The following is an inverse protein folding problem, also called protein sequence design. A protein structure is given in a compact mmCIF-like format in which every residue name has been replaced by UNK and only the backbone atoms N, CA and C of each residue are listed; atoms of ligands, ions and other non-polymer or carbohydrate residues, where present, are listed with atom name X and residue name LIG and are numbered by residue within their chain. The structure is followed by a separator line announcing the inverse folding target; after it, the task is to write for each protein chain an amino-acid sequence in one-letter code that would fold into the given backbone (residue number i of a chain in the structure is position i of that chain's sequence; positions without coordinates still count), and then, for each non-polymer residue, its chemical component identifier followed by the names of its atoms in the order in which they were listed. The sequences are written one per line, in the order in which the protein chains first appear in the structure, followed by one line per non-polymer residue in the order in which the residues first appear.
data_IF_336644556965
#
_entry.id   IF_336644556965
#
_cell.length_a   1.000
_cell.length_b   1.000
_cell.length_c   1.000
_cell.angle_alpha   90.00
_cell.angle_beta   90.00
_cell.angle_gamma   90.00
#
_symmetry.space_group_name_H-M   'P 1'
#
loop_
_entity.id
_entity.type
_entity.pdbx_description
1 polymer ?
#
# COMPACT_ATOMS: atom_id res chain seq x y z
N UNK A 1 -15.55 4.16 12.02
CA UNK A 1 -16.14 2.25 11.96
C UNK A 1 -15.67 1.80 12.88
N UNK A 2 -16.35 1.32 13.59
CA UNK A 2 -16.01 0.36 14.77
C UNK A 2 -15.83 -1.44 14.20
N UNK A 3 -15.14 -2.09 14.36
CA UNK A 3 -15.19 -3.56 13.42
C UNK A 3 -14.83 -4.57 14.96
N UNK A 4 -15.34 -5.25 14.62
CA UNK A 4 -15.36 -6.80 15.62
C UNK A 4 -15.00 -7.62 14.85
N UNK A 5 -14.59 -8.62 15.69
CA UNK A 5 -14.42 -9.93 15.67
C UNK A 5 -15.37 -10.87 14.77
N UNK A 6 -16.46 -10.51 14.93
CA UNK A 6 -18.19 -11.02 14.18
C UNK A 6 -18.04 -10.87 13.06
N UNK A 7 -17.59 -9.32 13.01
CA UNK A 7 -17.92 -8.29 11.77
C UNK A 7 -16.48 -9.08 10.71
N UNK A 8 -15.48 -9.19 11.55
CA UNK A 8 -14.35 -9.48 10.31
C UNK A 8 -14.50 -10.76 9.39
N UNK A 9 -15.09 -12.13 10.55
CA UNK A 9 -15.52 -13.52 10.03
C UNK A 9 -16.51 -13.44 9.32
N UNK A 10 -17.52 -12.29 9.04
CA UNK A 10 -18.63 -12.48 8.18
C UNK A 10 -18.39 -11.66 6.66
N UNK A 11 -16.39 -11.10 6.76
CA UNK A 11 -16.26 -10.68 5.11
C UNK A 11 -16.73 -11.74 4.53
N UNK A 12 -17.16 -12.00 2.88
CA UNK A 12 -17.19 -12.36 1.99
C UNK A 12 -17.09 -11.72 0.95
N UNK A 13 -16.33 -12.56 -0.74
CA UNK A 13 -16.39 -11.86 -1.83
C UNK A 13 -17.72 -11.43 -2.31
N UNK A 14 -17.04 -9.43 -2.75
CA UNK A 14 -18.66 -9.25 -3.25
C UNK A 14 -18.68 -9.48 -4.40
N UNK A 15 -17.37 -9.10 -5.28
CA UNK A 15 -17.43 -8.69 -6.37
C UNK A 15 -15.97 -9.11 -6.57
N UNK A 16 -15.67 -9.63 -8.00
CA UNK A 16 -14.86 -10.40 -8.71
C UNK A 16 -14.31 -9.89 -9.90
N UNK A 17 -13.11 -9.02 -10.22
CA UNK A 17 -12.91 -8.23 -11.35
C UNK A 17 -11.91 -9.22 -12.40
N UNK A 18 -11.61 -9.27 -13.39
CA UNK A 18 -10.91 -9.89 -14.45
C UNK A 18 -10.15 -9.03 -15.01
N UNK A 19 -9.94 -7.59 -15.16
CA UNK A 19 -9.51 -6.67 -16.37
C UNK A 19 -8.17 -6.96 -16.93
N UNK A 20 -7.63 -7.48 -16.02
CA UNK A 20 -6.01 -6.94 -15.85
C UNK A 20 -5.18 -8.70 -16.33
N UNK A 21 -4.64 -8.77 -17.16
CA UNK A 21 -3.91 -9.74 -17.50
C UNK A 21 -2.57 -10.23 -17.34
N UNK A 22 -2.05 -9.46 -16.38
CA UNK A 22 -0.94 -9.71 -15.53
C UNK A 22 -1.12 -9.31 -14.15
N UNK A 23 0.18 -9.78 -13.55
CA UNK A 23 -0.28 -8.79 -12.05
C UNK A 23 -0.29 -7.86 -11.98
N UNK A 24 -1.37 -7.78 -10.69
CA UNK A 24 -1.48 -6.69 -10.50
C UNK A 24 -0.89 -5.98 -9.46
N UNK A 25 -0.02 -4.63 -9.75
CA UNK A 25 1.18 -4.11 -8.42
C UNK A 25 0.34 -3.47 -7.31
N UNK A 26 -0.40 -2.36 -7.78
CA UNK A 26 -0.91 -1.65 -6.62
C UNK A 26 -2.46 -1.70 -6.95
N UNK A 27 -3.27 -1.62 -5.67
CA UNK A 27 -4.80 -0.96 -5.45
C UNK A 27 -4.72 -0.25 -4.66
N UNK A 28 -5.16 0.91 -4.88
CA UNK A 28 -5.70 2.01 -3.83
C UNK A 28 -7.05 2.65 -3.52
N UNK A 29 -7.83 3.08 -3.03
CA UNK A 29 -8.87 3.67 -2.90
C UNK A 29 -8.80 5.01 -2.96
N UNK A 30 -9.98 6.08 -3.34
CA UNK A 30 -10.47 7.56 -3.03
C UNK A 30 -10.64 7.88 -1.82
N UNK A 31 -10.49 8.75 -1.42
CA UNK A 31 -10.46 9.44 -0.47
C UNK A 31 -11.90 9.37 0.14
N UNK A 32 -12.72 9.35 -0.48
CA UNK A 32 -14.22 9.25 -0.32
C UNK A 32 -14.50 7.63 -0.12
N UNK A 33 -13.77 6.86 -1.04
CA UNK A 33 -14.60 5.59 -0.31
C UNK A 33 -14.99 5.17 -1.50
N UNK A 34 -15.80 5.53 -2.84
CA UNK A 34 -16.25 5.23 -3.80
C UNK A 34 -16.14 4.72 -4.53
N UNK A 35 -14.75 5.09 -5.04
CA UNK A 35 -13.47 4.69 -6.20
C UNK A 35 -12.27 3.73 -5.77
N UNK A 36 -11.88 3.14 -7.20
CA UNK A 36 -10.71 2.12 -6.74
C UNK A 36 -9.81 2.38 -7.78
N UNK A 37 -8.79 2.41 -7.86
CA UNK A 37 -7.79 2.54 -8.53
C UNK A 37 -7.02 1.78 -8.76
N UNK A 38 -6.60 0.42 -10.22
CA UNK A 38 -5.39 -0.36 -9.71
C UNK A 38 -4.54 -0.84 -11.13
N UNK A 39 -3.63 -0.84 -10.70
CA UNK A 39 -2.05 -0.86 -11.73
C UNK A 39 -1.81 -2.06 -11.93
N UNK A 40 -1.27 -2.87 -13.24
CA UNK A 40 -1.03 -3.70 -13.42
C UNK A 40 0.36 -3.93 -14.53
N UNK A 41 1.03 -4.82 -14.50
CA UNK A 41 2.37 -5.20 -15.29
C UNK A 41 1.60 -5.32 -16.65
N UNK A 42 0.67 -5.42 -17.58
CA UNK A 42 0.23 -5.33 -18.89
C UNK A 42 -0.31 -3.65 -18.96
N UNK A 43 0.23 -2.69 -18.15
CA UNK A 43 0.35 -1.20 -18.27
C UNK A 43 -1.31 -1.07 -18.68
N UNK A 44 -2.03 -1.38 -17.54
CA UNK A 44 -3.66 -1.23 -17.52
C UNK A 44 -3.39 -0.43 -16.29
N UNK A 45 -4.58 0.68 -16.44
CA UNK A 45 -5.08 1.59 -15.41
C UNK A 45 -6.33 1.32 -15.07
N UNK A 46 -7.07 0.61 -13.96
CA UNK A 46 -7.97 0.45 -14.21
C UNK A 46 -8.66 0.91 -13.18
N UNK A 47 -9.97 1.56 -13.48
CA UNK A 47 -10.92 2.58 -12.45
C UNK A 47 -11.81 1.35 -12.09
N UNK A 48 -12.63 1.09 -10.70
CA UNK A 48 -13.18 0.49 -10.49
C UNK A 48 -14.28 1.33 -9.87
N UNK A 49 -15.52 1.88 -9.80
CA UNK A 49 -16.65 1.95 -8.97
C UNK A 49 -16.96 1.23 -8.28
N UNK A 50 -16.79 1.20 -6.92
CA UNK A 50 -16.98 0.59 -5.52
C UNK A 50 -18.66 0.29 -5.15
N UNK A 51 -19.56 1.85 -5.76
CA UNK A 51 -20.83 1.91 -5.41
C UNK A 51 -21.64 1.22 -6.19
N UNK A 52 -21.46 1.33 -7.50
CA UNK A 52 -21.81 0.43 -8.49
C UNK A 52 -21.35 -1.16 -8.81
N UNK A 53 -20.31 -1.78 -7.89
CA UNK A 53 -19.78 -2.99 -8.26
C UNK A 53 -19.08 -3.26 -9.77
N UNK A 54 -18.90 -1.84 -10.37
CA UNK A 54 -18.30 -2.50 -11.82
C UNK A 54 -16.48 -1.54 -12.31
N UNK A 55 -16.48 -2.47 -12.96
CA UNK A 55 -15.10 -1.30 -13.75
C UNK A 55 -15.84 -0.31 -14.44
N UNK A 56 -15.18 1.40 -14.40
CA UNK A 56 -15.61 2.26 -14.94
C UNK A 56 -14.86 2.53 -16.41
N UNK A 57 -13.55 2.31 -16.01
CA UNK A 57 -12.46 3.16 -17.28
C UNK A 57 -11.45 2.13 -17.14
N UNK A 58 -10.67 1.98 -18.09
CA UNK A 58 -9.30 1.49 -18.46
C UNK A 58 -8.24 2.44 -19.27
N UNK A 59 -7.24 2.91 -18.67
CA UNK A 59 -6.55 3.51 -18.96
C UNK A 59 -5.57 2.99 -19.35
N UNK A 60 -4.31 3.51 -20.41
CA UNK A 60 -3.05 2.64 -20.67
C UNK A 60 -1.73 3.59 -20.78
N UNK A 61 -0.56 3.23 -20.12
CA UNK A 61 0.68 3.74 -19.88
C UNK A 61 1.42 2.71 -20.82
N UNK A 62 1.40 2.14 -21.77
CA UNK A 62 2.26 1.39 -22.64
C UNK A 62 3.48 1.72 -22.78
N UNK A 63 4.01 3.25 -22.80
CA UNK A 63 5.20 3.45 -23.12
C UNK A 63 5.62 3.43 -21.43
N UNK A 64 5.35 4.21 -20.87
CA UNK A 64 6.06 3.75 -19.24
C UNK A 64 5.87 3.02 -18.35
N UNK A 65 4.63 2.41 -18.89
CA UNK A 65 4.42 0.88 -17.51
C UNK A 65 4.20 1.82 -16.36
N UNK A 66 3.18 1.28 -15.79
CA UNK A 66 2.59 1.40 -14.47
C UNK A 66 3.33 0.15 -12.86
N UNK A 67 3.48 0.86 -12.23
CA UNK A 67 3.85 0.05 -10.73
C UNK A 67 3.14 0.42 -9.85
N UNK A 68 3.30 1.18 -8.57
CA UNK A 68 2.98 1.72 -7.58
C UNK A 68 2.05 3.06 -7.96
N UNK A 69 0.57 3.22 -7.54
CA UNK A 69 -0.12 4.13 -7.70
C UNK A 69 -1.56 4.21 -6.77
N UNK A 70 -1.48 5.74 -6.52
CA UNK A 70 -2.49 5.84 -5.15
C UNK A 70 -3.37 7.41 -5.78
N UNK A 71 -4.33 7.25 -5.47
CA UNK A 71 -5.00 8.91 -5.29
C UNK A 71 -4.16 10.33 -4.39
N UNK A 72 -4.69 11.54 -5.06
CA UNK A 72 -4.16 12.33 -4.64
C UNK A 72 -5.34 12.46 -3.16
N UNK A 73 -4.78 13.28 -2.78
CA UNK A 73 -5.88 13.66 -1.45
C UNK A 73 -6.97 14.53 -1.45
N UNK A 74 -7.03 15.30 -2.87
CA UNK A 74 -8.07 16.20 -3.23
C UNK A 74 -9.26 15.56 -3.43
N UNK A 75 -8.62 14.48 -4.88
CA UNK A 75 -10.30 13.87 -5.07
C UNK A 75 -9.86 12.85 -5.95
N UNK A 76 -10.96 12.08 -6.00
CA UNK A 76 -11.11 10.35 -7.31
C UNK A 76 -10.64 11.30 -8.79
N UNK A 77 -10.09 11.99 -9.28
CA UNK A 77 -10.09 12.23 -10.71
C UNK A 77 -8.93 12.40 -10.47
N UNK A 78 -7.78 12.07 -10.25
CA UNK A 78 -6.10 12.59 -10.31
C UNK A 78 -5.36 11.35 -9.17
N UNK A 79 -4.30 11.16 -9.94
CA UNK A 79 -3.35 9.83 -9.14
C UNK A 79 -2.26 10.69 -9.48
N UNK A 80 -1.15 9.79 -8.70
CA UNK A 80 0.25 10.06 -8.85
C UNK A 80 0.74 8.51 -9.09
N UNK A 81 1.54 8.03 -9.97
CA UNK A 81 2.08 6.52 -10.52
C UNK A 81 3.23 6.71 -10.29
N UNK A 82 4.37 5.82 -10.40
CA UNK A 82 5.56 5.29 -10.76
C UNK A 82 5.89 4.44 -11.83
N UNK A 83 6.81 4.87 -12.92
CA UNK A 83 7.02 3.98 -14.33
C UNK A 83 7.81 3.36 -13.50
N UNK A 84 8.11 1.99 -14.41
CA UNK A 84 8.62 0.83 -14.27
C UNK A 84 9.36 -0.05 -15.57
N UNK A 85 9.18 1.07 -16.94
CA UNK A 85 9.69 0.39 -18.45
C UNK A 85 10.66 1.15 -19.17
N UNK A 86 10.62 2.45 -18.83
CA UNK A 86 11.02 3.50 -19.77
C UNK A 86 12.44 4.48 -18.79
N UNK A 87 11.54 4.55 -18.20
CA UNK A 87 12.52 5.73 -16.70
C UNK A 87 11.61 5.32 -15.65
N UNK A 88 12.24 6.05 -14.59
CA UNK A 88 11.52 5.81 -13.12
C UNK A 88 11.10 7.23 -12.70
N UNK A 89 10.61 8.23 -13.75
CA UNK A 89 9.87 9.01 -13.49
C UNK A 89 8.75 8.54 -12.58
N UNK A 90 8.03 9.31 -11.87
CA UNK A 90 7.00 9.48 -11.27
C UNK A 90 5.75 10.68 -11.58
N UNK A 91 4.66 10.38 -12.20
CA UNK A 91 3.93 10.58 -12.55
C UNK A 91 2.41 11.15 -11.99
N UNK A 92 2.32 12.35 -12.43
CA UNK A 92 0.85 13.12 -11.86
C UNK A 92 0.02 12.95 -13.10
N UNK A 93 -1.13 12.49 -13.01
CA UNK A 93 -2.14 12.06 -13.96
C UNK A 93 -3.70 12.52 -13.53
N UNK A 94 -4.32 13.41 -14.84
CA UNK A 94 -6.20 13.10 -14.35
C UNK A 94 -6.25 12.04 -15.07
N UNK A 95 -7.20 11.48 -14.30
CA UNK A 95 -8.30 10.27 -14.89
C UNK A 95 -9.25 10.38 -16.08
N UNK A 96 -9.86 11.92 -15.52
CA UNK A 96 -11.08 12.12 -16.49
C UNK A 96 -10.83 12.42 -17.79
N UNK A 97 -9.40 13.05 -18.04
CA UNK A 97 -9.18 13.46 -19.66
C UNK A 97 -8.06 12.55 -20.00
N UNK A 98 -7.62 11.87 -18.91
CA UNK A 98 -6.35 11.12 -19.38
C UNK A 98 -4.96 11.41 -19.57
N UNK A 99 -4.52 12.74 -19.68
CA UNK A 99 -3.73 13.95 -19.67
C UNK A 99 -2.57 13.96 -18.21
N UNK A 100 -1.40 13.73 -18.32
CA UNK A 100 -0.46 13.91 -17.11
C UNK A 100 -0.36 15.93 -17.15
N UNK A 101 -0.47 15.60 -15.89
CA UNK A 101 -0.70 17.25 -15.22
C UNK A 101 1.14 17.86 -15.19
N UNK A 102 1.69 16.69 -14.39
CA UNK A 102 3.31 16.47 -14.08
C UNK A 102 3.96 15.30 -13.98
N UNK A 103 5.40 16.03 -14.24
CA UNK A 103 6.45 14.67 -14.01
C UNK A 103 7.54 15.16 -13.16
N UNK A 104 8.17 14.13 -12.28
CA UNK A 104 8.55 14.00 -11.22
C UNK A 104 9.77 13.27 -11.69
N UNK A 105 10.54 13.89 -12.26
CA UNK A 105 12.10 13.34 -12.64
C UNK A 105 13.23 13.48 -11.17
N UNK A 106 13.74 12.22 -11.14
CA UNK A 106 15.02 12.39 -10.72
C UNK A 106 15.52 11.24 -9.66
N UNK A 107 14.32 10.24 -9.53
CA UNK A 107 14.67 8.61 -9.33
C UNK A 107 15.29 8.40 -10.51
N UNK A 108 17.08 7.57 -10.32
CA UNK A 108 17.99 6.84 -11.33
C UNK A 108 17.63 5.13 -10.96
N UNK A 109 16.83 4.48 -9.72
CA UNK A 109 16.21 3.37 -9.98
C UNK A 109 14.99 3.47 -9.67
N UNK A 110 14.75 2.25 -9.88
CA UNK A 110 13.42 1.65 -9.75
C UNK A 110 12.08 2.38 -8.07
N UNK A 111 11.31 3.17 -8.40
CA UNK A 111 10.39 3.54 -6.91
C UNK A 111 9.87 2.02 -6.41
N UNK A 112 10.05 1.89 -5.48
CA UNK A 112 9.52 0.61 -4.73
C UNK A 112 8.60 1.09 -3.14
N UNK A 113 8.31 3.02 -2.80
CA UNK A 113 7.65 2.77 -2.26
C UNK A 113 7.09 4.34 -2.63
N UNK A 114 5.81 4.60 -2.48
CA UNK A 114 5.09 5.49 -2.59
C UNK A 114 3.83 5.87 -1.45
N UNK A 115 4.44 7.19 -1.26
CA UNK A 115 3.08 7.38 -0.24
C UNK A 115 2.38 8.92 -0.37
N UNK A 116 1.11 8.69 -0.52
CA UNK A 116 0.67 10.31 0.01
C UNK A 116 0.29 10.91 0.98
N UNK A 117 0.69 12.54 1.34
CA UNK A 117 0.03 13.06 2.40
C UNK A 117 -1.31 13.00 2.22
N UNK A 118 -2.01 12.81 3.54
CA UNK A 118 -3.48 12.79 3.51
C UNK A 118 -3.95 13.67 3.78
N UNK A 119 -3.20 15.13 4.03
CA UNK A 119 -3.62 16.77 4.10
C UNK A 119 -3.50 17.45 3.36
N UNK A 120 -2.59 17.32 2.39
CA UNK A 120 -1.95 18.15 1.18
C UNK A 120 -1.60 17.43 0.45
N UNK A 121 -0.74 18.13 -0.81
CA UNK A 121 -0.07 18.17 -1.95
C UNK A 121 1.03 17.46 -2.04
N UNK A 122 1.37 17.17 -0.84
CA UNK A 122 2.78 16.39 -0.72
C UNK A 122 2.70 15.03 -0.59
N UNK A 123 4.07 14.27 -1.60
CA UNK A 123 3.95 12.74 -1.08
C UNK A 123 5.93 12.64 -0.94
N UNK A 124 5.70 11.31 -1.02
CA UNK A 124 7.18 10.40 -0.57
C UNK A 124 7.45 9.48 -1.56
N UNK A 125 8.48 9.60 -2.10
CA UNK A 125 9.09 8.42 -2.89
C UNK A 125 10.32 7.53 -2.31
N UNK A 126 10.49 6.35 -2.35
CA UNK A 126 11.43 5.38 -1.88
C UNK A 126 11.93 5.00 -3.12
N UNK A 127 13.27 4.58 -3.10
CA UNK A 127 13.60 3.74 -4.64
C UNK A 127 15.02 3.21 -4.61
N UNK A 128 14.98 2.09 -5.59
CA UNK A 128 16.35 1.44 -5.61
C UNK A 128 17.68 2.41 -5.83
N UNK A 129 17.76 3.31 -6.02
CA UNK A 129 18.51 4.30 -6.00
C UNK A 129 19.33 5.24 -4.29
N UNK A 130 18.32 4.28 -3.14
CA UNK A 130 19.16 4.18 -1.90
C UNK A 130 18.29 5.98 -1.41
N UNK A 131 17.42 6.45 -2.18
CA UNK A 131 17.02 7.77 -1.63
C UNK A 131 15.55 7.63 -1.16
N UNK A 132 15.04 8.66 -0.69
CA UNK A 132 13.77 9.12 -0.36
C UNK A 132 13.92 10.37 -0.40
N UNK A 133 12.74 10.54 -1.75
CA UNK A 133 12.67 12.38 -1.96
C UNK A 133 11.31 12.66 -1.63
N UNK A 134 10.97 14.04 -1.06
CA UNK A 134 9.85 14.72 -0.78
C UNK A 134 9.63 15.34 -2.68
N UNK A 135 8.03 15.49 -2.87
CA UNK A 135 7.24 16.34 -3.86
C UNK A 135 6.70 17.14 -3.11
N UNK A 136 6.05 17.73 -3.89
CA UNK A 136 4.80 18.86 -3.93
C UNK A 136 4.63 18.78 -5.45
N UNK A 137 2.96 18.21 -5.18
CA UNK A 137 2.22 18.26 -6.57
C UNK A 137 2.08 19.80 -7.52
N UNK A 138 2.26 20.90 -6.75
CA UNK A 138 2.25 21.99 -7.57
C UNK A 138 4.08 22.41 -7.85
N UNK A 139 4.80 21.82 -7.30
CA UNK A 139 6.15 22.18 -8.07
C UNK A 139 7.08 21.25 -8.55
N UNK A 140 7.62 21.84 -9.84
CA UNK A 140 8.37 20.63 -10.66
C UNK A 140 9.38 20.02 -9.79
N UNK A 141 10.36 20.26 -9.07
CA UNK A 141 11.29 19.74 -8.19
C UNK A 141 11.20 18.70 -6.96
N UNK A 142 12.18 18.04 -6.90
CA UNK A 142 12.36 17.10 -5.64
C UNK A 142 12.32 18.36 -4.91
N UNK A 143 11.77 18.37 -3.51
CA UNK A 143 11.65 19.39 -2.37
C UNK A 143 12.43 19.28 -1.18
N UNK A 144 12.69 17.67 -0.64
CA UNK A 144 14.09 17.06 -0.20
C UNK A 144 14.44 15.92 -0.20
N UNK A 145 15.24 15.88 -0.19
CA UNK A 145 16.32 14.18 -0.05
C UNK A 145 16.98 14.05 0.95
N UNK A 146 16.99 12.43 1.36
CA UNK A 146 17.49 11.37 2.51
C UNK A 146 18.59 10.42 1.95
N UNK A 147 19.17 10.16 2.02
CA UNK A 147 19.94 8.76 1.43
C UNK A 147 19.77 7.48 2.55
N UNK A 148 18.57 7.05 2.99
CA UNK A 148 18.20 5.94 3.70
C UNK A 148 19.17 4.76 3.11
N UNK A 149 20.59 3.70 3.82
CA UNK A 149 21.27 2.55 3.23
C UNK A 149 20.26 1.26 2.55
N UNK A 150 20.29 1.26 1.68
CA UNK A 150 20.00 -0.03 0.96
C UNK A 150 18.53 -0.37 0.44
N UNK A 151 17.20 -0.40 0.78
CA UNK A 151 15.59 -0.51 -0.08
C UNK A 151 15.21 0.01 1.06
N UNK A 152 14.85 1.31 0.43
CA UNK A 152 13.57 2.68 1.22
C UNK A 152 12.81 1.90 1.03
N UNK A 153 11.75 1.99 2.53
CA UNK A 153 10.13 1.66 2.73
C UNK A 153 9.70 2.74 3.41
N UNK A 154 8.75 3.97 3.04
CA UNK A 154 8.57 5.36 3.34
C UNK A 154 6.98 5.20 3.95
N UNK A 155 6.38 6.14 4.42
CA UNK A 155 5.12 6.24 4.88
C UNK A 155 4.75 7.53 5.96
N UNK A 156 3.66 8.25 5.47
CA UNK A 156 3.10 9.42 6.21
C UNK A 156 2.36 8.69 7.62
N UNK A 157 2.60 9.44 8.27
CA UNK A 157 1.18 9.85 9.34
C UNK A 157 0.17 9.67 8.96
N UNK A 158 -0.49 9.56 9.48
CA UNK A 158 -2.20 10.33 9.93
C UNK A 158 -2.69 11.57 9.61
N UNK A 159 -1.80 12.31 10.16
CA UNK A 159 -2.23 13.92 10.32
C UNK A 159 -1.30 14.97 9.14
N UNK A 160 -0.06 13.90 8.53
CA UNK A 160 0.49 14.23 7.63
C UNK A 160 1.55 15.51 7.68
N UNK A 161 2.12 15.37 8.95
CA UNK A 161 3.22 16.10 9.62
C UNK A 161 4.86 15.35 9.53
N UNK A 162 4.56 14.15 9.85
CA UNK A 162 6.13 13.12 9.79
C UNK A 162 5.54 12.07 8.61
N UNK A 163 6.84 12.01 8.61
CA UNK A 163 6.62 10.37 8.09
C UNK A 163 8.15 9.38 8.60
N UNK A 164 7.59 8.22 7.98
CA UNK A 164 8.88 7.17 8.26
C UNK A 164 9.59 6.94 7.52
N UNK A 165 10.67 6.19 7.51
CA UNK A 165 11.50 5.72 6.96
C UNK A 165 12.20 4.37 7.21
N UNK A 166 12.19 3.52 6.84
CA UNK A 166 12.77 2.04 6.93
C UNK A 166 14.16 2.24 6.00
N UNK A 167 15.29 1.58 6.76
CA UNK A 167 16.46 2.09 6.54
C UNK A 167 17.59 0.69 6.71
N UNK A 168 17.67 -0.34 5.39
CA UNK A 168 18.52 -1.40 5.71
C UNK A 168 17.45 -2.90 6.13
N UNK A 169 16.67 -2.37 6.21
CA UNK A 169 15.24 -3.19 7.04
C UNK A 169 16.02 -3.36 8.69
N UNK A 170 16.38 -2.65 8.80
CA UNK A 170 16.97 -2.63 10.43
C UNK A 170 17.12 -1.54 11.36
N UNK A 171 16.56 -0.25 10.94
CA UNK A 171 15.57 1.15 11.39
C UNK A 171 14.91 1.53 10.98
N UNK A 172 14.12 2.11 11.38
CA UNK A 172 13.10 3.15 11.41
C UNK A 172 13.88 4.65 11.89
N UNK A 173 13.05 5.84 10.84
CA UNK A 173 13.77 6.75 11.28
C UNK A 173 12.15 8.06 11.07
N UNK A 174 12.27 8.58 12.15
CA UNK A 174 10.86 9.57 12.25
C UNK A 174 11.43 10.92 11.32
N UNK A 175 10.84 11.45 10.24
CA UNK A 175 10.91 13.13 10.37
C UNK A 175 9.81 13.66 10.16
N UNK A 176 10.33 14.84 10.65
CA UNK A 176 8.78 16.03 10.12
C UNK A 176 8.99 16.82 9.86
N UNK A 177 8.25 16.98 9.44
CA UNK A 177 8.18 17.81 7.20
C UNK A 177 8.83 19.08 7.36
N UNK A 178 8.47 19.87 8.63
CA UNK A 178 8.70 20.83 8.80
C UNK A 178 10.20 21.20 9.18
N UNK A 179 10.62 20.27 9.80
CA UNK A 179 11.82 20.86 10.12
C UNK A 179 13.02 19.32 9.49
N UNK A 180 12.51 19.02 8.14
CA UNK A 180 13.57 17.89 7.25
C UNK A 180 14.90 18.03 7.27
N UNK A 181 15.48 19.13 7.28
CA UNK A 181 16.50 19.81 7.38
C UNK A 181 17.67 19.53 8.76
N UNK A 182 16.91 19.45 9.01
CA UNK A 182 17.40 18.73 11.04
C UNK A 182 17.79 17.11 10.92
N UNK A 183 17.23 16.34 9.93
CA UNK A 183 17.66 15.60 10.31
C UNK A 183 16.58 14.16 10.85
N UNK A 184 16.29 12.95 11.07
CA UNK A 184 15.72 12.34 11.99
C UNK A 184 15.38 12.94 13.38
N UNK A 185 13.85 13.14 13.87
CA UNK A 185 13.96 13.44 15.50
C UNK A 185 13.96 12.19 16.20
N UNK A 186 13.79 11.04 15.75
CA UNK A 186 13.95 9.58 16.49
C UNK A 186 14.36 8.71 15.25
N UNK A 187 15.11 7.82 15.89
CA UNK A 187 15.66 6.48 15.21
C UNK A 187 15.51 5.27 16.39
N UNK A 188 14.68 4.39 15.77
CA UNK A 188 14.51 3.11 16.34
C UNK A 188 15.33 2.20 15.80
N UNK A 189 16.13 1.20 16.67
CA UNK A 189 16.65 0.11 15.96
C UNK A 189 16.23 -1.14 16.56
N UNK A 190 15.80 -1.85 15.39
CA UNK A 190 15.00 -2.64 14.95
C UNK A 190 16.08 -4.38 14.87
N UNK A 191 17.25 -4.54 14.90
CA UNK A 191 17.79 -5.29 14.94
C UNK A 191 17.32 -6.76 15.53
N UNK A 192 16.59 -7.38 14.09
CA UNK A 192 16.24 -9.25 14.38
C UNK A 192 16.90 -9.84 14.40
N UNK A 193 16.93 -11.23 14.84
CA UNK A 193 17.76 -11.96 14.77
C UNK A 193 17.69 -13.29 13.48
N UNK A 194 16.76 -12.38 12.54
CA UNK A 194 16.24 -12.85 11.16
C UNK A 194 16.11 -11.92 10.20
N UNK A 195 16.85 -12.41 9.47
CA UNK A 195 17.15 -11.22 8.32
C UNK A 195 16.74 -11.18 7.53
N UNK A 196 15.34 -10.16 7.47
CA UNK A 196 14.93 -10.27 5.98
C UNK A 196 14.41 -9.03 5.24
N UNK A 197 13.77 -8.82 3.74
CA UNK A 197 13.75 -7.24 3.75
C UNK A 197 12.50 -7.00 4.05
N UNK A 198 12.32 -5.98 4.48
CA UNK A 198 11.26 -5.09 4.64
C UNK A 198 10.76 -4.70 2.88
N UNK A 199 9.38 -4.86 2.80
CA UNK A 199 8.24 -4.83 2.19
C UNK A 199 7.46 -3.73 1.53
N UNK A 200 7.13 -3.18 2.93
CA UNK A 200 6.09 -2.18 3.58
C UNK A 200 6.25 -1.47 4.31
N UNK A 201 5.95 -0.23 4.98
CA UNK A 201 5.23 0.47 5.82
C UNK A 201 4.69 0.97 6.17
N UNK A 202 3.57 1.08 6.82
CA UNK A 202 2.05 2.08 7.11
C UNK A 202 2.36 2.69 8.47
N UNK A 203 1.20 3.58 8.81
CA UNK A 203 1.19 3.59 9.73
C UNK A 203 0.02 3.59 10.72
N UNK A 204 -0.95 3.39 11.48
CA UNK A 204 -2.30 2.85 11.74
C UNK A 204 -2.76 4.32 11.44
N UNK A 205 -4.18 4.24 11.68
CA UNK A 205 -5.28 5.85 11.36
C UNK A 205 -4.87 6.28 12.45
N UNK A 206 -4.87 6.01 13.62
CA UNK A 206 -4.58 6.89 14.69
C UNK A 206 -3.21 7.04 15.27
N UNK A 207 -2.61 7.17 14.69
CA UNK A 207 -0.74 7.61 14.16
C UNK A 207 -0.37 6.28 15.85
N UNK A 208 -0.42 5.59 16.12
CA UNK A 208 -0.17 5.03 17.13
C UNK A 208 0.95 4.07 17.05
N UNK A 209 0.67 3.51 16.01
CA UNK A 209 1.52 1.97 15.42
C UNK A 209 1.80 2.08 14.12
N UNK A 210 2.92 1.22 13.91
CA UNK A 210 3.36 1.52 12.65
C UNK A 210 3.93 -0.31 12.26
N UNK A 211 3.25 -0.75 11.23
CA UNK A 211 3.03 -1.96 10.62
C UNK A 211 4.66 -1.94 9.79
N UNK A 212 5.27 -3.31 9.91
CA UNK A 212 6.22 -3.50 9.12
C UNK A 212 6.22 -4.64 8.12
N UNK A 213 6.01 -4.37 7.20
CA UNK A 213 5.92 -5.91 6.23
C UNK A 213 7.29 -6.51 5.76
N UNK A 214 7.19 -7.36 5.26
CA UNK A 214 8.31 -8.42 5.22
C UNK A 214 8.49 -9.54 4.20
N UNK A 215 9.35 -9.70 3.30
CA UNK A 215 9.08 -11.19 2.58
C UNK A 215 10.05 -12.14 3.45
N UNK A 216 9.80 -12.20 4.70
CA UNK A 216 10.50 -13.26 5.71
C UNK A 216 9.41 -13.89 6.27
N UNK A 217 7.89 -13.95 5.40
CA UNK A 217 6.64 -14.75 6.35
C UNK A 217 6.36 -14.14 7.65
N UNK A 218 6.92 -12.74 8.09
CA UNK A 218 6.41 -12.33 8.63
C UNK A 218 5.93 -10.84 8.68
N UNK A 219 5.02 -10.23 9.80
CA UNK A 219 4.96 -9.02 9.59
C UNK A 219 4.93 -8.55 11.08
N UNK A 220 5.24 -6.90 11.35
CA UNK A 220 5.43 -6.95 12.83
C UNK A 220 4.76 -5.47 12.91
N UNK A 221 4.22 -5.37 13.84
CA UNK A 221 3.68 -3.73 14.44
C UNK A 221 4.25 -3.32 16.07
N UNK A 222 4.39 -2.23 15.93
CA UNK A 222 5.49 -1.56 16.90
C UNK A 222 4.49 -0.20 17.27
N UNK A 223 5.14 0.29 18.41
CA UNK A 223 4.67 1.53 19.01
C UNK A 223 5.21 3.05 18.39
N UNK A 224 4.77 3.60 17.73
CA UNK A 224 5.24 4.69 16.99
C UNK A 224 5.84 5.93 17.75
N UNK A 225 5.60 5.92 18.99
CA UNK A 225 6.18 6.85 19.94
C UNK A 225 7.58 6.00 20.41
N UNK A 226 7.48 5.35 21.15
CA UNK A 226 9.05 4.75 21.57
C UNK A 226 9.49 3.50 20.56
N UNK A 227 9.20 3.40 19.45
CA UNK A 227 9.72 2.02 18.98
C UNK A 227 9.79 0.84 19.45
N UNK A 228 9.15 0.32 20.47
CA UNK A 228 9.07 -1.43 20.62
C UNK A 228 8.51 -1.78 20.11
N UNK A 229 9.07 -2.93 19.79
CA UNK A 229 7.50 -3.48 19.08
C UNK A 229 6.62 -4.84 19.65
N UNK A 230 5.44 -4.38 19.30
CA UNK A 230 4.42 -4.82 20.08
C UNK A 230 3.94 -6.71 20.25
N UNK A 231 4.14 -6.74 18.54
CA UNK A 231 3.43 -7.98 17.80
C UNK A 231 4.24 -8.25 16.68
N UNK A 232 4.76 -9.98 16.93
CA UNK A 232 5.21 -10.01 15.18
C UNK A 232 3.88 -11.43 15.12
N UNK A 233 3.34 -10.99 13.77
CA UNK A 233 2.92 -11.75 13.34
C UNK A 233 3.53 -12.91 11.92
N UNK A 234 3.03 -14.11 11.89
CA UNK A 234 3.24 -15.00 10.84
C UNK A 234 2.37 -16.44 11.13
N UNK A 235 2.39 -17.35 10.25
CA UNK A 235 1.82 -18.20 10.11
C UNK A 235 0.55 -17.93 8.96
N UNK A 236 1.11 -17.06 8.40
CA UNK A 236 0.73 -17.28 6.59
C UNK A 236 1.67 -17.69 5.55
N UNK A 237 1.29 -18.05 4.16
CA UNK A 237 2.18 -19.06 3.60
C UNK A 237 3.01 -17.72 2.58
N UNK A 238 4.24 -17.30 2.65
CA UNK A 238 4.99 -16.83 1.28
C UNK A 238 6.36 -17.54 1.72
N UNK A 239 6.53 -18.82 1.11
CA UNK A 239 7.51 -19.24 0.76
C UNK A 239 8.37 -19.12 -0.25
N UNK A 240 8.27 -18.53 -1.16
CA UNK A 240 8.60 -17.84 -2.21
C UNK A 240 9.47 -16.11 -1.72
N UNK A 241 9.78 -15.67 -1.00
CA UNK A 241 9.59 -14.56 -0.45
C UNK A 241 9.24 -13.58 -1.05
N UNK A 242 7.72 -13.33 -1.75
CA UNK A 242 7.09 -12.35 -2.34
C UNK A 242 6.79 -10.93 -1.28
N UNK A 243 7.01 -10.00 -2.07
CA UNK A 243 6.43 -8.83 -1.82
C UNK A 243 5.07 -8.61 -1.40
N UNK A 244 4.29 -9.00 -0.21
CA UNK A 244 2.61 -8.90 0.22
C UNK A 244 2.48 -7.82 0.75
N UNK A 245 1.87 -6.99 0.30
CA UNK A 245 1.11 -5.86 1.24
C UNK A 245 0.11 -6.07 2.04
N UNK A 246 0.51 -5.47 3.62
CA UNK A 246 -0.41 -5.58 4.71
C UNK A 246 -1.28 -4.18 5.19
N UNK A 247 -1.82 -4.21 5.26
CA UNK A 247 -2.69 -2.67 5.60
C UNK A 247 -3.72 -3.27 6.99
N UNK A 248 -3.81 -1.53 7.76
CA UNK A 248 -4.28 -1.93 8.85
C UNK A 248 -6.30 -2.02 8.64
N UNK A 249 -6.79 -2.23 9.40
CA UNK A 249 -8.54 -1.62 9.54
C UNK A 249 -8.46 -0.04 9.56
N UNK A 250 -9.78 0.42 9.04
CA UNK A 250 -9.78 1.89 9.49
C UNK A 250 -9.68 2.73 11.13
N UNK A 251 -10.18 1.57 11.81
CA UNK A 251 -9.97 1.73 13.39
C UNK A 251 -8.88 1.31 13.95
N UNK A 252 -8.23 1.21 13.17
CA UNK A 252 -6.58 0.66 13.82
C UNK A 252 -6.38 -0.97 14.95
N UNK A 253 -7.92 -1.31 14.77
CA UNK A 253 -8.03 -2.54 15.89
C UNK A 253 -7.60 -3.90 15.19
N UNK A 254 -7.23 -3.84 13.83
CA UNK A 254 -6.81 -4.97 12.99
C UNK A 254 -5.23 -4.98 12.29
N UNK A 255 -5.20 -6.05 11.94
CA UNK A 255 -3.69 -6.20 10.65
C UNK A 255 -4.21 -7.10 9.67
N UNK A 256 -4.24 -6.98 8.56
CA UNK A 256 -4.65 -7.92 7.25
C UNK A 256 -3.55 -7.95 6.65
N UNK A 257 -3.17 -9.43 5.89
CA UNK A 257 -2.32 -9.44 4.88
C UNK A 257 -2.78 -10.27 4.02
N UNK A 258 -2.00 -10.52 2.83
CA UNK A 258 -2.54 -11.56 1.61
C UNK A 258 -1.35 -12.46 2.06
N UNK A 259 -1.59 -13.76 1.17
CA UNK A 259 -0.80 -14.77 1.15
C UNK A 259 -0.58 -15.79 0.06
N UNK A 260 0.22 -16.19 0.01
CA UNK A 260 0.71 -17.10 -1.33
C UNK A 260 -0.30 -18.16 -1.99
N UNK A 261 -1.30 -18.49 -0.48
CA UNK A 261 -2.20 -19.42 -0.92
C UNK A 261 -3.56 -18.62 -1.08
N UNK A 262 -3.56 -17.48 -1.80
CA UNK A 262 -5.32 -17.08 -1.85
C UNK A 262 -5.60 -16.45 -0.62
N UNK A 263 -5.38 -16.45 0.18
CA UNK A 263 -5.96 -16.00 1.56
C UNK A 263 -5.49 -15.23 2.19
N UNK A 264 -6.55 -14.02 2.40
CA UNK A 264 -6.29 -12.77 3.25
C UNK A 264 -6.30 -13.52 4.82
N UNK A 265 -5.34 -12.95 5.92
CA UNK A 265 -5.13 -13.02 7.42
C UNK A 265 -5.20 -11.92 8.38
N UNK A 266 -6.08 -12.70 9.15
CA UNK A 266 -6.12 -11.03 10.26
C UNK A 266 -5.89 -11.59 11.63
N UNK A 267 -4.90 -10.62 12.06
CA UNK A 267 -5.08 -10.63 13.67
C UNK A 267 -5.14 -9.21 14.30
N UNK A 268 -5.56 -9.35 15.21
CA UNK A 268 -5.74 -8.48 16.57
C UNK A 268 -4.70 -7.76 16.83
N UNK A 269 -4.33 -6.18 16.70
CA UNK A 269 -3.54 -5.53 17.25
C UNK A 269 -3.32 -5.45 18.68
N UNK A 270 -4.49 -5.21 19.69
CA UNK A 270 -4.58 -5.16 20.95
C UNK A 270 -3.76 -6.74 21.31
N UNK A 271 -4.42 -7.93 20.97
CA UNK A 271 -4.46 -9.07 21.74
C UNK A 271 -2.93 -10.07 21.12
N UNK A 272 -2.96 -9.65 20.00
CA UNK A 272 -2.01 -10.17 18.86
C UNK A 272 -2.39 -11.58 18.46
N UNK A 273 -3.51 -12.01 18.82
CA UNK A 273 -4.31 -13.39 18.37
C UNK A 273 -4.76 -13.05 17.05
N UNK A 274 -4.59 -14.29 15.77
CA UNK A 274 -5.22 -14.43 14.61
C UNK A 274 -6.86 -14.59 15.24
N UNK A 275 -7.82 -13.81 14.49
CA UNK A 275 -8.97 -13.43 14.36
C UNK A 275 -9.63 -14.24 13.33
N UNK A 276 -9.39 -13.99 12.32
CA UNK A 276 -10.04 -14.60 10.63
C UNK A 276 -8.86 -15.10 9.72
N UNK A 277 -9.10 -16.20 8.93
CA UNK A 277 -8.94 -16.27 7.87
C UNK A 277 -9.42 -16.42 6.74
N UNK A 278 -9.74 -15.29 6.25
CA UNK A 278 -10.71 -15.03 4.88
C UNK A 278 -10.24 -15.92 3.93
N UNK A 279 -10.95 -16.39 2.65
CA UNK A 279 -10.71 -16.99 1.54
C UNK A 279 -11.07 -16.00 0.49
N UNK A 280 -10.15 -15.88 -0.37
CA UNK A 280 -10.32 -14.12 -0.94
C UNK A 280 -10.87 -14.74 -2.46
N UNK A 281 -10.70 -16.24 -2.50
CA UNK A 281 -10.89 -17.26 -3.84
C UNK A 281 -9.85 -16.43 -5.05
N UNK A 282 -8.05 -15.90 -4.90
CA UNK A 282 -7.45 -15.68 -5.77
C UNK A 282 -6.79 -17.05 -6.31
N UNK A 283 -6.48 -17.14 -7.62
CA UNK A 283 -6.06 -18.78 -7.88
C UNK A 283 -4.42 -18.08 -7.54
N UNK A 284 -3.95 -17.29 -6.80
CA UNK A 284 -2.64 -17.04 -6.57
C UNK A 284 -2.09 -16.18 -5.62
N UNK A 285 -1.16 -15.33 -5.46
CA UNK A 285 -0.65 -14.71 -4.70
C UNK A 285 -1.52 -13.55 -3.93
N UNK A 286 -1.64 -13.15 -2.90
CA UNK A 286 -2.16 -11.96 -3.32
C UNK A 286 -1.58 -10.98 -2.42
N UNK A 287 -1.03 -10.10 -3.72
CA UNK A 287 0.48 -9.07 -3.07
C UNK A 287 -0.18 -7.89 -2.81
N UNK A 288 -1.22 -7.08 -3.13
CA UNK A 288 -1.44 -5.97 -3.00
C UNK A 288 -3.01 -6.09 -1.74
N UNK A 289 -3.33 -5.35 -0.51
CA UNK A 289 -4.34 -5.57 0.35
C UNK A 289 -4.53 -4.03 0.81
N UNK A 290 -5.61 -3.92 0.57
CA UNK A 290 -6.29 -2.18 0.91
C UNK A 290 -7.56 -2.26 1.68
N UNK A 291 -7.55 -1.37 2.85
CA UNK A 291 -9.23 -1.58 3.44
C UNK A 291 -9.47 -0.17 2.87
N UNK A 292 -10.93 -0.30 2.60
CA UNK A 292 -11.53 1.16 2.13
C UNK A 292 -11.80 2.09 3.05
N UNK A 293 -11.08 3.65 3.13
CA UNK A 293 -11.65 4.35 4.37
C UNK A 293 -12.76 4.79 4.98
N UNK A 294 -13.60 4.29 4.03
CA UNK A 294 -14.87 5.06 4.32
C UNK A 294 -16.01 3.83 4.53
N UNK A 295 -15.98 2.61 3.73
CA UNK A 295 -16.94 1.76 3.89
C UNK A 295 -16.37 0.45 4.44
N UNK A 296 -17.13 -0.44 4.82
CA UNK A 296 -16.88 -1.85 5.02
C UNK A 296 -16.64 -2.54 3.97
N UNK A 297 -15.56 -2.55 3.05
CA UNK A 297 -15.33 -3.08 2.62
C UNK A 297 -13.83 -2.88 2.38
N UNK A 298 -13.36 -4.15 1.55
CA UNK A 298 -11.58 -4.40 1.30
C UNK A 298 -10.92 -4.73 -0.22
N UNK A 299 -10.16 -4.18 -0.59
CA UNK A 299 -9.85 -4.86 -1.73
C UNK A 299 -8.36 -5.64 -1.85
N UNK A 300 -8.47 -6.63 -2.49
CA UNK A 300 -7.24 -7.57 -2.37
C UNK A 300 -7.11 -7.84 -3.96
N UNK A 301 -6.01 -8.01 -4.63
CA UNK A 301 -5.19 -8.59 -6.29
C UNK A 301 -4.19 -9.15 -5.54
N UNK A 302 -4.50 -10.07 -6.58
CA UNK A 302 -3.48 -11.14 -7.24
C UNK A 302 -2.55 -11.18 -7.70
N UNK A 303 -1.28 -11.96 -8.31
CA UNK A 303 -0.57 -12.03 -9.35
C UNK A 303 -1.18 -13.27 -9.83
N UNK A 304 -1.48 -13.54 -11.09
CA UNK A 304 -1.63 -14.85 -11.13
C UNK A 304 -0.49 -15.42 -12.23
N UNK A 305 0.33 -16.60 -11.64
CA UNK A 305 1.67 -17.08 -12.29
C UNK A 305 1.18 -18.13 -13.01
N UNK A 306 0.07 -18.38 -13.38
CA UNK A 306 -0.71 -19.88 -14.17
C UNK A 306 -1.04 -18.94 -15.43
N UNK A 307 -0.39 -19.67 -16.56
CA UNK A 307 -0.81 -19.16 -17.90
C UNK A 307 -2.57 -18.81 -18.58
N UNK A 308 -3.10 -19.47 -17.48
CA UNK A 308 -4.68 -19.48 -18.03
C UNK A 308 -5.76 -18.90 -17.77
N UNK A 309 -5.37 -17.66 -16.73
CA UNK A 309 -6.41 -17.23 -16.39
C UNK A 309 -5.92 -15.57 -15.95
N UNK A 310 -6.89 -14.97 -16.06
CA UNK A 310 -6.34 -13.15 -15.29
C UNK A 310 -6.32 -12.99 -14.18
N UNK A 311 -5.52 -12.16 -13.75
CA UNK A 311 -5.11 -11.63 -12.35
C UNK A 311 -6.72 -10.75 -12.07
N UNK A 312 -6.77 -10.90 -10.68
CA UNK A 312 -7.90 -10.76 -10.39
C UNK A 312 -7.82 -9.70 -8.90
N UNK A 313 -9.19 -8.75 -8.99
CA UNK A 313 -8.80 -7.77 -7.74
C UNK A 313 -10.40 -8.17 -7.24
N UNK A 314 -10.62 -8.23 -6.14
CA UNK A 314 -11.44 -8.62 -5.46
C UNK A 314 -11.88 -7.72 -4.57
N UNK A 315 -13.01 -7.50 -4.68
CA UNK A 315 -13.74 -6.49 -3.49
C UNK A 315 -14.92 -7.64 -2.38
N UNK A 316 -14.13 -7.12 -1.04
CA UNK A 316 -14.85 -8.26 -0.34
C UNK A 316 -15.45 -6.90 0.56
N UNK A 317 -16.60 -7.72 1.43
CA UNK A 317 -17.74 -6.94 2.14
C UNK A 317 -18.05 -7.45 3.16
N UNK A 318 -18.41 -7.10 4.14
CA UNK A 318 -19.54 -7.47 5.07
C UNK A 318 -20.63 -8.49 4.27
N UNK A 319 -20.88 -9.81 4.59
CA UNK A 319 -22.36 -10.48 4.21
C UNK A 319 -23.09 -9.94 4.82
N UNK A 320 -24.71 -9.47 3.78
CA UNK A 320 -25.99 -9.37 4.44
C UNK A 320 -26.03 -10.46 4.65
N UNK A 321 -26.62 -10.77 5.79
CA UNK A 321 -27.65 -11.71 6.76
C UNK A 321 -28.74 -11.55 5.93
N UNK A 322 -29.01 -12.49 4.85
CA UNK A 322 -30.34 -12.82 4.23
C UNK A 322 -31.14 -13.42 4.99
N UNK A 323 -32.38 -13.02 6.37
CA UNK A 323 -33.16 -13.64 6.67
C UNK A 323 -34.37 -13.43 6.06
#
# INVERSE_FOLDING_TARGET
MRITDSVLRSFRVARTYRENSQKVNCVDFSPDGENAVASSDDDCIVLYNIREGKPERTLFSKKYGVDLIHYTHGDAQTVVYSSNKLDDTIRYMSLTDNKYIRYFPGHTARVIALSMSPVDDTFISGSLDETIRIWDLRAPNCQGLTNPLGKPVCSFDPDGLIFAAGVESQAIKLYDLRAFDKGPFASFDMRFNRVCDWTGLKFSNDGKLILISTNGGMIRVMNAFNGSVLHTFSGYNNSKGISLEACFTPDSQFVMIGSEDGRVHVWSTESGMKVAVLDGKHPGPINTLQFNPRYMTFASACSNMVRSDSSLVTVSQVGASFE
#
